data_IF_013776453032
#
_entry.id   IF_013776453032
#
_cell.length_a   1.000
_cell.length_b   1.000
_cell.length_c   1.000
_cell.angle_alpha   90.00
_cell.angle_beta   90.00
_cell.angle_gamma   90.00
#
_symmetry.space_group_name_H-M   'P 1'
#
loop_
_entity.id
_entity.type
_entity.pdbx_description
1 polymer ?
#
# COMPACT_ATOMS: atom_id res chain seq x y z
N UNK A 1 -29.65 30.09 12.07
CA UNK A 1 -28.16 30.01 12.71
C UNK A 1 -27.82 28.60 12.53
N UNK A 2 -27.79 28.04 11.69
CA UNK A 2 -27.19 26.38 12.34
C UNK A 2 -26.51 25.85 11.19
N UNK A 3 -25.19 26.31 11.51
CA UNK A 3 -23.73 26.10 10.50
C UNK A 3 -22.72 25.76 10.98
N UNK A 4 -22.94 26.14 12.57
CA UNK A 4 -21.26 25.77 13.15
C UNK A 4 -21.05 23.95 13.79
N UNK A 5 -21.98 23.06 14.25
CA UNK A 5 -22.30 22.01 14.40
C UNK A 5 -22.12 20.89 13.30
N UNK A 6 -22.10 21.34 12.19
CA UNK A 6 -21.89 20.32 11.31
C UNK A 6 -20.09 20.30 11.17
N UNK A 7 -19.44 21.18 10.95
CA UNK A 7 -18.42 21.38 10.69
C UNK A 7 -17.21 21.19 12.07
N UNK A 8 -17.65 20.93 12.91
CA UNK A 8 -16.64 20.57 14.11
C UNK A 8 -17.32 18.69 14.17
N UNK A 9 -18.05 18.39 13.60
CA UNK A 9 -18.08 16.99 13.46
C UNK A 9 -17.42 16.21 12.17
N UNK A 10 -17.53 16.90 11.14
CA UNK A 10 -16.40 16.42 10.34
C UNK A 10 -15.07 16.99 10.43
N UNK A 11 -14.72 17.93 11.49
CA UNK A 11 -13.20 18.52 11.62
C UNK A 11 -12.42 17.75 11.37
N UNK A 12 -11.94 16.43 11.28
CA UNK A 12 -10.97 15.70 11.01
C UNK A 12 -11.22 14.88 9.53
N UNK A 13 -12.53 14.68 9.02
CA UNK A 13 -12.63 13.86 7.56
C UNK A 13 -12.16 14.60 6.52
N UNK A 14 -11.07 14.66 6.35
CA UNK A 14 -10.55 15.10 4.83
C UNK A 14 -11.54 14.50 3.84
N UNK A 15 -12.61 15.75 3.17
CA UNK A 15 -12.88 15.02 1.97
C UNK A 15 -12.01 15.01 0.79
N UNK A 16 -11.65 14.24 -0.10
CA UNK A 16 -10.55 13.63 -1.04
C UNK A 16 -11.01 14.72 -2.13
N UNK A 17 -9.49 15.92 -1.99
CA UNK A 17 -9.55 17.43 -2.45
C UNK A 17 -9.94 16.97 -3.50
N UNK A 18 -9.21 15.74 -4.43
CA UNK A 18 -9.07 15.68 -6.10
C UNK A 18 -9.39 14.12 -6.02
N UNK A 19 -10.02 13.92 -7.37
CA UNK A 19 -10.21 12.33 -7.52
C UNK A 19 -8.64 11.29 -7.35
N UNK A 20 -7.66 11.94 -8.02
CA UNK A 20 -6.61 11.37 -7.46
C UNK A 20 -6.29 10.77 -6.41
N UNK A 21 -6.38 11.57 -5.19
CA UNK A 21 -6.36 11.28 -3.89
C UNK A 21 -7.21 10.02 -3.73
N UNK A 22 -8.27 9.55 -3.96
CA UNK A 22 -9.30 8.45 -4.38
C UNK A 22 -8.54 7.74 -4.30
N UNK A 23 -8.02 7.82 -5.43
CA UNK A 23 -7.39 6.61 -6.15
C UNK A 23 -5.91 6.10 -5.50
N UNK A 24 -5.22 7.27 -5.30
CA UNK A 24 -4.27 7.04 -4.33
C UNK A 24 -4.81 6.10 -2.79
N UNK A 25 -5.61 6.59 -2.44
CA UNK A 25 -5.87 6.22 -0.96
C UNK A 25 -6.29 4.75 -1.24
N UNK A 26 -7.10 4.18 -2.05
CA UNK A 26 -7.64 3.27 -2.40
C UNK A 26 -6.53 1.83 -3.26
N UNK A 27 -5.51 2.34 -3.81
CA UNK A 27 -4.11 1.60 -4.17
C UNK A 27 -3.72 1.41 -2.60
N UNK A 28 -3.53 2.52 -1.76
CA UNK A 28 -2.83 2.23 -0.74
C UNK A 28 -3.76 1.18 0.25
N UNK A 29 -4.44 1.24 0.56
CA UNK A 29 -5.85 0.33 1.23
C UNK A 29 -5.06 -1.67 0.58
N UNK A 30 -4.66 -1.42 -0.45
CA UNK A 30 -4.44 -2.85 -1.54
C UNK A 30 -3.41 -3.36 -1.02
N UNK A 31 -2.54 -2.48 -1.54
CA UNK A 31 -0.69 -2.42 -1.22
C UNK A 31 -0.53 -2.70 0.39
N UNK A 32 -1.10 -2.46 1.34
CA UNK A 32 -0.38 -2.48 2.59
C UNK A 32 -1.04 -3.37 3.25
N UNK A 33 -1.91 -4.48 2.51
CA UNK A 33 -2.07 -5.62 3.09
C UNK A 33 -1.76 -6.76 2.89
N UNK A 34 -1.18 -7.75 3.48
CA UNK A 34 -0.70 -9.18 3.33
C UNK A 34 -1.82 -9.90 3.32
N UNK A 35 -1.54 -11.04 2.17
CA UNK A 35 -2.71 -11.92 1.96
C UNK A 35 -2.96 -12.81 3.20
N UNK A 36 -3.82 -13.41 3.95
CA UNK A 36 -4.09 -13.61 4.68
C UNK A 36 -4.68 -12.98 5.95
N UNK A 37 -4.10 -11.83 5.89
CA UNK A 37 -4.86 -10.56 6.79
C UNK A 37 -6.16 -10.74 7.13
N UNK A 38 -6.88 -10.76 5.79
CA UNK A 38 -8.80 -10.88 5.82
C UNK A 38 -8.96 -12.48 5.73
N UNK A 39 -9.84 -12.89 6.64
CA UNK A 39 -10.06 -14.24 7.29
C UNK A 39 -10.86 -14.57 5.94
N UNK A 40 -11.65 -13.61 5.36
CA UNK A 40 -13.13 -14.10 4.23
C UNK A 40 -12.61 -13.65 2.78
N UNK A 41 -11.28 -13.19 2.82
CA UNK A 41 -10.39 -12.98 1.82
C UNK A 41 -9.29 -13.17 1.45
N UNK A 42 -8.60 -14.45 2.13
CA UNK A 42 -7.17 -14.47 2.28
C UNK A 42 -6.60 -14.35 0.82
N UNK A 43 -6.46 -14.27 0.08
CA UNK A 43 -6.08 -14.04 -1.27
C UNK A 43 -6.06 -12.24 -1.84
N UNK A 44 -6.35 -11.39 -0.74
CA UNK A 44 -6.67 -10.04 -0.92
C UNK A 44 -5.26 -9.33 -0.45
N UNK A 45 -4.92 -8.94 -1.06
CA UNK A 45 -3.41 -7.88 -0.87
C UNK A 45 -2.58 -8.17 -1.46
N UNK A 46 -1.33 -7.76 -1.01
CA UNK A 46 0.13 -7.65 -1.91
C UNK A 46 0.92 -8.21 -1.52
N UNK A 47 1.43 -9.21 -2.13
CA UNK A 47 2.66 -10.35 -1.73
C UNK A 47 3.90 -10.19 -1.77
N UNK A 48 4.51 -8.34 -2.26
CA UNK A 48 5.55 -7.78 -1.53
C UNK A 48 5.88 -7.91 -0.42
N UNK A 49 5.11 -8.41 0.74
CA UNK A 49 5.48 -7.92 2.03
C UNK A 49 5.58 -9.89 2.11
N UNK A 50 5.63 -10.54 1.65
CA UNK A 50 6.38 -12.18 1.74
C UNK A 50 8.09 -11.92 1.09
N UNK A 51 8.79 -11.04 0.67
CA UNK A 51 9.92 -11.23 0.27
C UNK A 51 10.89 -10.16 1.87
N UNK A 52 11.82 -11.22 2.23
CA UNK A 52 12.24 -10.84 3.33
C UNK A 52 13.10 -9.48 3.61
N UNK A 53 14.02 -8.95 2.23
CA UNK A 53 14.27 -7.65 2.03
C UNK A 53 14.45 -7.73 0.27
N UNK A 54 14.82 -6.21 0.47
CA UNK A 54 14.90 -5.68 -1.34
C UNK A 54 15.97 -4.84 -1.58
N UNK A 55 17.09 -5.39 -1.64
CA UNK A 55 18.37 -4.85 -1.62
C UNK A 55 18.85 -4.87 -2.98
N UNK A 56 18.77 -5.42 -3.64
CA UNK A 56 19.45 -6.08 -4.98
C UNK A 56 18.67 -5.59 -6.15
N UNK A 57 18.67 -5.41 -7.58
CA UNK A 57 18.19 -4.71 -8.30
C UNK A 57 17.04 -6.06 -8.64
N UNK A 58 17.96 -7.14 -8.40
CA UNK A 58 16.71 -8.43 -9.05
C UNK A 58 15.79 -8.49 -7.79
N UNK A 59 15.84 -8.02 -6.55
CA UNK A 59 14.75 -7.92 -6.09
C UNK A 59 13.38 -7.03 -6.33
N UNK A 60 14.41 -5.81 -6.14
CA UNK A 60 13.50 -4.60 -6.97
C UNK A 60 12.35 -5.20 -7.93
N UNK A 61 13.22 -5.69 -8.94
CA UNK A 61 12.33 -6.38 -10.09
C UNK A 61 11.23 -7.10 -9.58
N UNK A 62 11.30 -8.31 -8.77
CA UNK A 62 10.45 -8.85 -8.16
C UNK A 62 9.31 -8.12 -7.69
N UNK A 63 10.17 -7.49 -6.62
CA UNK A 63 8.99 -6.33 -5.92
C UNK A 63 7.57 -5.58 -6.89
N UNK A 64 8.55 -5.28 -8.18
CA UNK A 64 7.69 -4.38 -8.86
C UNK A 64 6.58 -5.03 -9.09
N UNK A 65 6.83 -6.89 -10.03
CA UNK A 65 6.23 -7.16 -10.54
C UNK A 65 5.11 -8.13 -9.41
N UNK A 66 5.11 -8.23 -8.38
CA UNK A 66 4.35 -8.45 -6.76
C UNK A 66 2.93 -7.33 -6.71
N UNK A 67 3.68 -6.39 -7.27
CA UNK A 67 2.95 -5.01 -7.10
C UNK A 67 2.10 -5.10 -8.09
N UNK A 68 2.59 -5.35 -9.35
CA UNK A 68 1.89 -5.06 -10.79
C UNK A 68 0.34 -6.08 -10.79
N UNK A 69 1.11 -7.53 -10.23
CA UNK A 69 0.45 -8.41 -10.13
C UNK A 69 -1.05 -8.12 -9.07
N UNK A 70 -1.02 -7.76 -8.00
CA UNK A 70 -1.82 -7.10 -6.59
C UNK A 70 -2.62 -6.06 -7.41
N UNK A 71 -2.21 -5.46 -8.10
CA UNK A 71 -2.94 -3.76 -8.72
C UNK A 71 -3.57 -4.65 -9.76
N UNK A 72 -3.15 -5.89 -10.71
CA UNK A 72 -4.26 -6.15 -11.98
C UNK A 72 -5.45 -7.07 -11.24
N UNK A 73 -5.23 -7.79 -10.41
CA UNK A 73 -6.34 -8.36 -9.03
C UNK A 73 -7.42 -7.25 -9.06
N UNK A 74 -6.52 -6.69 -8.12
CA UNK A 74 -7.57 -5.65 -6.98
C UNK A 74 -8.08 -4.65 -7.26
N UNK A 75 -7.40 -3.95 -8.38
CA UNK A 75 -7.31 -2.54 -9.19
C UNK A 75 -7.23 -2.43 -10.41
N UNK A 76 -7.86 -3.78 -11.21
CA UNK A 76 -8.18 -3.25 -12.81
C UNK A 76 -8.55 -1.98 -13.26
N UNK A 77 -9.34 -1.78 -12.64
CA UNK A 77 -10.30 0.06 -12.84
C UNK A 77 -8.87 0.74 -13.18
N UNK A 78 -7.92 0.89 -12.17
CA UNK A 78 -6.59 1.86 -11.77
C UNK A 78 -5.79 1.83 -13.51
N UNK A 79 -6.13 0.58 -13.76
CA UNK A 79 -5.09 1.04 -15.47
C UNK A 79 -3.85 1.42 -14.95
N UNK A 80 -3.22 0.56 -14.35
CA UNK A 80 -1.50 0.54 -14.19
C UNK A 80 -1.09 -0.37 -14.53
N UNK A 81 0.24 -0.10 -15.90
CA UNK A 81 0.57 -1.29 -16.93
C UNK A 81 1.87 -1.64 -16.18
N UNK A 82 2.82 -0.26 -15.26
CA UNK A 82 4.14 -0.58 -15.01
C UNK A 82 4.37 0.47 -13.56
N UNK A 83 5.09 -0.73 -12.90
CA UNK A 83 5.21 -0.09 -11.56
C UNK A 83 6.83 0.23 -11.70
N UNK A 84 7.26 1.42 -10.98
CA UNK A 84 8.88 1.15 -10.72
C UNK A 84 8.69 1.99 -9.41
N UNK A 85 9.98 1.05 -8.58
CA UNK A 85 10.41 1.69 -6.94
C UNK A 85 11.04 2.73 -7.51
N UNK A 86 10.87 3.82 -7.05
CA UNK A 86 11.90 5.22 -6.65
C UNK A 86 12.57 4.88 -5.42
N UNK A 87 11.85 4.25 -4.19
CA UNK A 87 12.68 4.30 -2.88
C UNK A 87 12.61 2.78 -2.22
N UNK A 88 13.14 2.39 -1.52
CA UNK A 88 13.67 1.13 -0.63
C UNK A 88 13.54 1.15 0.59
N UNK A 89 12.57 1.65 1.63
CA UNK A 89 13.12 1.42 3.49
C UNK A 89 12.53 0.11 4.22
N UNK A 90 13.65 0.12 4.73
CA UNK A 90 12.27 -1.07 5.67
C UNK A 90 10.96 -1.13 5.75
N UNK A 91 10.94 -0.13 6.08
CA UNK A 91 9.28 -0.21 6.75
C UNK A 91 8.24 0.07 5.86
N UNK A 92 9.08 1.18 4.82
CA UNK A 92 8.23 1.82 3.53
C UNK A 92 8.82 1.66 2.10
N UNK A 93 7.84 1.69 1.20
CA UNK A 93 8.06 1.53 -0.74
C UNK A 93 7.87 2.75 -0.84
N UNK A 94 8.11 3.34 -1.45
CA UNK A 94 7.76 4.72 -2.58
C UNK A 94 7.78 4.39 -4.13
N UNK A 95 6.96 4.37 -4.64
CA UNK A 95 6.51 4.09 -6.19
C UNK A 95 6.01 4.64 -7.09
N UNK A 96 6.34 5.04 -8.32
CA UNK A 96 5.77 5.46 -9.92
C UNK A 96 4.86 4.48 -10.34
N UNK A 97 3.58 4.68 -10.32
CA UNK A 97 2.76 4.17 -11.45
C UNK A 97 2.23 4.60 -12.50
N UNK A 98 2.30 3.62 -13.92
CA UNK A 98 2.18 4.55 -15.63
C UNK A 98 1.17 3.10 -15.79
N UNK A 99 0.32 3.95 -16.71
CA UNK A 99 -0.07 3.14 -17.17
C UNK A 99 -1.32 4.14 -17.94
N UNK A 100 -2.63 3.60 -17.96
CA UNK A 100 -3.78 4.51 -18.43
C UNK A 100 -4.14 5.73 -17.97
N UNK A 101 -3.74 6.08 -16.35
CA UNK A 101 -4.51 7.44 -15.80
C UNK A 101 -2.40 8.75 -16.48
N UNK A 102 -2.83 9.33 -15.60
CA UNK A 102 -1.12 9.99 -15.47
C UNK A 102 -0.72 9.51 -14.17
N UNK A 103 0.76 9.61 -14.52
CA UNK A 103 1.50 9.13 -13.64
C UNK A 103 1.98 9.67 -12.22
N UNK A 104 1.29 8.52 -11.75
CA UNK A 104 1.25 8.66 -9.61
C UNK A 104 2.34 8.23 -9.15
N UNK A 105 2.56 8.97 -7.99
CA UNK A 105 3.56 8.60 -7.03
C UNK A 105 2.45 8.16 -5.80
N UNK A 106 3.23 7.01 -4.84
CA UNK A 106 2.38 6.75 -3.81
C UNK A 106 4.12 5.81 -3.51
N UNK A 107 3.69 5.94 -1.84
CA UNK A 107 4.18 5.02 -0.34
C UNK A 107 2.92 4.88 0.06
N UNK A 108 3.24 3.21 0.32
CA UNK A 108 2.87 2.63 1.34
C UNK A 108 4.35 1.97 2.15
N UNK A 109 3.10 1.51 3.57
CA UNK A 109 4.16 0.98 4.63
C UNK A 109 4.14 -0.39 3.94
N UNK A 110 5.48 -0.97 4.62
CA UNK A 110 5.86 -2.40 4.56
C UNK A 110 5.70 -3.31 5.69
N UNK A 111 5.00 -4.02 5.72
CA UNK A 111 4.79 -4.67 6.93
C UNK A 111 5.74 -6.12 6.92
N UNK A 112 6.72 -5.88 7.88
CA UNK A 112 7.84 -7.09 8.18
C UNK A 112 7.31 -8.74 8.52
N UNK A 113 7.95 -9.67 7.78
CA UNK A 113 7.06 -10.98 8.47
C UNK A 113 7.53 -11.14 9.66
N UNK A 114 6.51 -11.63 10.53
CA UNK A 114 6.30 -11.49 11.70
C UNK A 114 7.15 -13.38 12.24
N UNK A 115 8.48 -13.33 11.69
CA UNK A 115 8.88 -14.32 11.85
C UNK A 115 10.46 -13.65 12.43
N UNK A 116 10.61 -12.30 13.00
CA UNK A 116 11.60 -11.72 14.30
C UNK A 116 11.08 -11.28 15.20
N UNK A 117 10.24 -12.20 15.84
CA UNK A 117 10.08 -11.67 17.22
C UNK A 117 11.31 -13.00 18.09
N UNK A 118 12.50 -11.94 18.07
CA UNK A 118 13.06 -12.59 18.97
C UNK A 118 12.93 -12.08 20.72
N UNK A 119 12.78 -13.16 21.34
CA UNK A 119 12.96 -12.92 22.64
C UNK A 119 11.98 -12.06 23.38
N UNK A 120 10.99 -12.06 24.13
CA UNK A 120 10.05 -12.24 25.44
C UNK A 120 11.39 -11.77 26.62
N UNK A 121 11.11 -10.45 26.73
CA UNK A 121 11.98 -10.57 28.00
C UNK A 121 11.33 -10.33 28.84
N UNK A 122 11.16 -11.39 29.98
CA UNK A 122 10.19 -11.58 31.45
C UNK A 122 10.99 -10.41 31.89
N UNK A 123 10.31 -10.07 32.79
CA UNK A 123 10.40 -9.08 33.59
C UNK A 123 10.29 -9.30 34.88
N UNK A 124 11.13 -9.58 35.89
CA UNK A 124 11.08 -9.98 37.33
C UNK A 124 10.02 -9.85 38.06
#
# INVERSE_FOLDING_TARGET
MVGRAVDTFFAGCRYPESPVDVIEERLRLILEVRPGERALLPSFGCRVHDLEAIDSEHQRQVAAVLIEEALRDWAPWAGVRRVSLLDVEEDRIRLRLTGRMPSLELSFHRRETAGSRSTVKGKS
#
